data_IF_942970390069
#
_entry.id   IF_942970390069
#
_cell.length_a   1.000
_cell.length_b   1.000
_cell.length_c   1.000
_cell.angle_alpha   90.00
_cell.angle_beta   90.00
_cell.angle_gamma   90.00
#
_symmetry.space_group_name_H-M   'P 1'
#
loop_
_entity.id
_entity.type
_entity.pdbx_description
1 polymer ?
#
# COMPACT_ATOMS: atom_id res chain seq x y z
N UNK A 1 14.76 2.33 15.94
CA UNK A 1 15.46 3.07 15.21
C UNK A 1 14.13 4.20 14.87
N UNK A 2 14.29 5.51 15.02
CA UNK A 2 13.56 6.58 14.41
C UNK A 2 12.82 6.13 13.28
N UNK A 3 11.44 6.69 13.62
CA UNK A 3 10.48 6.66 12.78
C UNK A 3 10.54 7.64 11.26
N UNK A 4 10.99 8.25 11.91
CA UNK A 4 11.40 9.11 10.34
C UNK A 4 12.57 8.36 9.17
N UNK A 5 13.62 7.76 9.84
CA UNK A 5 14.96 6.74 9.06
C UNK A 5 13.86 5.57 9.05
N UNK A 6 12.94 5.17 9.48
CA UNK A 6 12.24 3.83 9.12
C UNK A 6 11.29 4.54 7.80
N UNK A 7 10.87 5.68 7.71
CA UNK A 7 9.79 5.71 6.77
C UNK A 7 10.80 6.44 5.64
N UNK A 8 11.91 6.71 5.36
CA UNK A 8 12.56 7.02 4.58
C UNK A 8 13.17 5.85 3.99
N UNK A 9 13.27 4.65 4.95
CA UNK A 9 14.14 3.40 4.31
C UNK A 9 13.01 2.63 3.70
N UNK A 10 11.47 2.66 4.04
CA UNK A 10 10.77 2.15 3.16
C UNK A 10 10.62 2.86 2.18
N UNK A 11 10.35 3.98 2.18
CA UNK A 11 9.96 5.02 0.61
C UNK A 11 11.18 4.45 -0.29
N UNK A 12 12.32 4.41 -0.14
CA UNK A 12 14.07 4.48 -0.74
C UNK A 12 13.73 2.57 -1.57
N UNK A 13 12.79 1.69 -0.92
CA UNK A 13 12.92 0.41 -1.18
C UNK A 13 11.55 0.22 -2.20
N UNK A 14 10.53 0.85 -1.83
CA UNK A 14 9.29 0.49 -1.79
C UNK A 14 9.20 0.23 -3.70
N UNK A 15 10.10 0.69 -4.57
CA UNK A 15 9.85 -0.29 -5.43
C UNK A 15 10.08 -1.88 -6.05
N UNK A 16 10.86 -2.25 -4.77
CA UNK A 16 11.01 -3.08 -4.69
C UNK A 16 9.98 -4.30 -4.99
N UNK A 17 9.02 -3.60 -3.98
CA UNK A 17 7.72 -4.57 -4.34
C UNK A 17 6.99 -4.13 -5.11
N UNK A 18 6.82 -3.30 -6.07
CA UNK A 18 5.47 -2.33 -6.37
C UNK A 18 6.09 -1.90 -8.11
N UNK A 19 7.58 -2.32 -8.26
CA UNK A 19 7.98 -1.60 -9.82
C UNK A 19 9.05 -3.18 -10.09
N UNK A 20 8.88 -3.91 -10.17
CA UNK A 20 9.87 -4.71 -10.02
C UNK A 20 9.20 -5.37 -11.35
N UNK A 21 9.92 -5.35 -12.43
CA UNK A 21 10.10 -6.14 -13.88
C UNK A 21 10.53 -7.23 -14.17
N UNK A 22 9.56 -7.89 -14.90
CA UNK A 22 10.41 -9.34 -15.27
C UNK A 22 11.54 -9.27 -15.85
N UNK A 23 12.81 -10.06 -15.42
CA UNK A 23 14.12 -9.93 -15.75
C UNK A 23 13.56 -10.55 -17.36
N UNK A 24 13.28 -11.33 -18.07
CA UNK A 24 13.08 -11.82 -19.52
C UNK A 24 12.39 -10.54 -20.27
N UNK A 25 10.83 -9.85 -19.85
CA UNK A 25 10.80 -8.67 -20.60
C UNK A 25 11.97 -7.65 -20.56
N UNK A 26 12.51 -6.87 -19.58
CA UNK A 26 13.98 -6.24 -19.52
C UNK A 26 14.63 -6.99 -20.61
N UNK A 27 14.90 -7.91 -20.59
CA UNK A 27 16.24 -8.34 -21.60
C UNK A 27 15.70 -8.23 -23.36
N UNK A 28 14.07 -8.16 -22.64
CA UNK A 28 13.57 -7.93 -24.63
C UNK A 28 13.50 -6.69 -25.14
N UNK A 29 13.06 -5.82 -23.82
CA UNK A 29 13.52 -3.93 -23.78
C UNK A 29 14.66 -3.28 -24.56
N UNK A 30 15.70 -4.08 -23.69
CA UNK A 30 16.78 -4.23 -24.33
C UNK A 30 17.48 -4.67 -25.40
N UNK A 31 17.09 -5.37 -25.74
CA UNK A 31 17.09 -6.12 -27.69
C UNK A 31 16.06 -5.25 -28.48
N UNK A 32 15.08 -4.64 -28.12
CA UNK A 32 14.11 -4.12 -29.30
C UNK A 32 14.90 -2.79 -28.81
N UNK A 33 15.48 -2.22 -28.18
CA UNK A 33 16.29 -0.29 -27.98
C UNK A 33 17.47 -0.41 -28.44
N UNK A 34 18.32 -1.65 -28.63
CA UNK A 34 19.35 -1.87 -29.15
C UNK A 34 19.36 -2.20 -30.83
N UNK A 35 18.43 -3.23 -31.29
CA UNK A 35 17.92 -3.14 -32.78
C UNK A 35 17.94 -1.67 -33.35
N UNK A 36 16.79 -1.26 -32.39
CA UNK A 36 15.77 0.44 -33.15
C UNK A 36 17.23 1.50 -33.41
N UNK A 37 18.26 1.19 -32.86
CA UNK A 37 19.36 1.87 -32.66
C UNK A 37 20.12 1.45 -33.97
N UNK A 38 20.39 0.41 -34.34
CA UNK A 38 21.16 -0.13 -35.14
C UNK A 38 20.59 -0.06 -36.55
N UNK A 39 19.24 -0.13 -36.48
CA UNK A 39 18.00 -0.69 -37.41
C UNK A 39 17.81 0.96 -38.32
N UNK A 40 18.19 2.23 -37.46
CA UNK A 40 16.95 3.32 -37.27
C UNK A 40 15.60 3.55 -36.93
N UNK A 41 15.10 2.65 -36.74
CA UNK A 41 13.94 2.29 -36.23
C UNK A 41 12.95 3.38 -35.07
N UNK A 42 11.84 3.56 -34.62
CA UNK A 42 11.67 4.24 -33.70
C UNK A 42 10.28 3.68 -33.03
N UNK A 43 10.17 2.50 -32.91
CA UNK A 43 9.12 1.89 -32.24
C UNK A 43 9.22 1.65 -30.88
N UNK A 44 9.82 2.72 -29.65
CA UNK A 44 9.78 2.14 -28.44
C UNK A 44 10.65 3.90 -28.26
N UNK A 45 10.28 4.16 -27.59
CA UNK A 45 10.63 5.58 -26.36
C UNK A 45 10.62 5.25 -25.03
N UNK A 46 11.92 5.44 -24.73
CA UNK A 46 11.68 5.83 -23.40
C UNK A 46 11.67 7.20 -22.62
N UNK A 47 11.00 7.44 -21.45
CA UNK A 47 10.90 9.20 -21.21
C UNK A 47 11.40 8.60 -19.49
N UNK A 48 12.21 8.44 -18.99
CA UNK A 48 12.47 8.05 -17.49
C UNK A 48 12.41 9.75 -17.04
N UNK A 49 12.14 9.85 -15.80
CA UNK A 49 11.98 10.73 -14.74
C UNK A 49 11.47 12.00 -15.68
N UNK A 50 10.19 11.40 -15.86
CA UNK A 50 9.28 11.99 -17.44
C UNK A 50 8.25 12.44 -16.36
N UNK A 51 7.16 13.44 -16.17
CA UNK A 51 5.82 13.50 -16.09
C UNK A 51 4.53 14.28 -16.88
N UNK A 52 3.33 13.31 -16.78
CA UNK A 52 2.23 14.11 -18.00
C UNK A 52 1.75 15.08 -17.21
N UNK A 53 2.65 16.50 -17.23
CA UNK A 53 1.67 17.91 -17.14
C UNK A 53 0.36 18.06 -17.65
N UNK A 54 0.21 17.44 -19.48
CA UNK A 54 -1.02 18.09 -19.76
C UNK A 54 -1.59 16.59 -21.13
N UNK A 55 -3.15 16.52 -20.79
CA UNK A 55 -3.46 15.09 -21.47
C UNK A 55 -5.00 15.93 -22.39
N UNK A 56 -4.84 15.98 -23.80
CA UNK A 56 -5.88 16.47 -24.48
C UNK A 56 -6.72 15.73 -25.29
N UNK A 57 -7.68 15.35 -25.67
CA UNK A 57 -8.57 14.25 -26.70
C UNK A 57 -8.39 14.94 -27.77
N UNK A 58 -7.94 14.79 -28.83
CA UNK A 58 -7.68 15.54 -30.73
C UNK A 58 -8.16 14.57 -31.05
N UNK A 59 -8.35 15.00 -32.23
CA UNK A 59 -9.20 14.21 -33.58
C UNK A 59 -8.71 13.08 -33.92
N UNK A 60 -7.31 12.98 -33.46
CA UNK A 60 -6.53 11.42 -34.19
C UNK A 60 -5.82 11.05 -33.08
N UNK A 61 -6.51 10.82 -31.77
CA UNK A 61 -6.15 10.30 -30.46
C UNK A 61 -6.07 11.07 -29.06
N UNK A 62 -4.92 11.06 -28.32
CA UNK A 62 -4.64 11.82 -27.21
C UNK A 62 -2.90 12.75 -27.54
N UNK A 63 -3.15 13.71 -27.14
CA UNK A 63 -2.44 14.73 -27.48
C UNK A 63 -1.58 14.97 -25.47
N UNK A 64 -0.32 13.89 -25.66
CA UNK A 64 0.09 13.99 -24.13
C UNK A 64 1.18 15.68 -24.12
N UNK A 65 1.14 16.32 -22.98
CA UNK A 65 2.60 17.01 -22.75
C UNK A 65 3.56 16.32 -21.76
N UNK A 66 4.75 16.29 -21.71
CA UNK A 66 5.58 15.39 -20.97
C UNK A 66 6.71 16.46 -20.37
N UNK A 67 6.94 16.43 -19.33
CA UNK A 67 7.78 17.05 -18.66
C UNK A 67 9.45 16.15 -18.45
N UNK A 68 10.11 16.25 -18.57
CA UNK A 68 11.35 15.99 -18.19
C UNK A 68 12.01 16.45 -17.06
N UNK A 69 11.82 15.94 -15.81
CA UNK A 69 11.90 17.02 -14.48
C UNK A 69 13.90 17.19 -14.22
N UNK A 70 14.74 16.65 -14.91
CA UNK A 70 15.96 16.87 -14.71
C UNK A 70 16.32 18.03 -15.47
N UNK A 71 15.62 17.78 -16.87
CA UNK A 71 16.23 18.84 -17.62
C UNK A 71 15.39 20.20 -17.83
N UNK A 72 14.16 20.00 -17.54
CA UNK A 72 13.13 21.10 -17.38
C UNK A 72 12.30 21.02 -18.61
N UNK A 73 12.41 20.15 -19.60
CA UNK A 73 12.16 19.86 -21.01
C UNK A 73 11.21 19.64 -21.89
N UNK A 74 10.03 19.99 -21.52
CA UNK A 74 8.69 19.59 -22.40
C UNK A 74 8.80 18.77 -24.13
N UNK A 75 8.05 17.63 -23.63
CA UNK A 75 7.63 17.01 -25.08
C UNK A 75 6.37 16.84 -24.96
N UNK A 76 5.95 16.83 -26.30
CA UNK A 76 4.68 16.75 -27.30
C UNK A 76 4.78 15.69 -27.98
N UNK A 77 3.69 14.86 -27.71
CA UNK A 77 3.12 13.58 -28.73
C UNK A 77 1.75 13.42 -28.92
N UNK A 78 1.47 12.84 -29.77
CA UNK A 78 0.01 12.08 -29.75
C UNK A 78 0.26 10.58 -29.98
N UNK A 79 -0.86 10.59 -29.19
CA UNK A 79 -0.94 8.35 -29.48
C UNK A 79 -2.26 8.04 -28.96
N UNK A 80 -2.82 7.09 -29.62
CA UNK A 80 -3.69 6.35 -30.10
C UNK A 80 -4.49 6.15 -28.49
N UNK A 81 -3.65 4.84 -27.79
CA UNK A 81 -4.35 5.13 -26.55
C UNK A 81 -2.94 5.07 -25.48
N UNK A 82 -3.58 5.29 -24.24
CA UNK A 82 -2.80 5.62 -22.97
C UNK A 82 -3.02 4.38 -22.22
N UNK A 83 -1.90 3.67 -21.31
CA UNK A 83 -2.69 2.79 -20.83
C UNK A 83 -1.62 3.26 -19.03
N UNK A 84 -3.06 3.96 -17.90
CA UNK A 84 -2.16 4.50 -16.83
C UNK A 84 -1.63 3.11 -16.18
N UNK A 85 -0.94 2.82 -16.07
CA UNK A 85 0.01 1.58 -14.92
C UNK A 85 0.60 2.26 -13.55
N UNK A 86 0.19 3.35 -12.95
CA UNK A 86 0.23 4.43 -11.81
C UNK A 86 0.98 3.49 -10.24
N UNK A 87 0.00 2.64 -10.38
CA UNK A 87 -0.15 1.96 -9.27
C UNK A 87 -0.57 1.83 -8.43
N UNK A 88 -0.87 1.78 -6.70
CA UNK A 88 -2.39 2.55 -5.79
C UNK A 88 -1.86 3.57 -5.22
N UNK A 89 -2.43 4.01 -4.42
CA UNK A 89 -2.00 5.05 -3.26
C UNK A 89 -3.12 4.40 -2.38
N UNK A 90 -2.39 4.28 -1.03
CA UNK A 90 -3.04 3.05 0.07
C UNK A 90 -3.01 4.73 1.29
N UNK A 91 -3.99 4.54 1.75
CA UNK A 91 -4.37 5.36 2.92
C UNK A 91 -3.89 4.90 4.01
N UNK A 92 -3.28 5.20 4.92
CA UNK A 92 -2.49 4.16 6.51
C UNK A 92 -3.96 3.85 6.85
N UNK A 93 -4.93 4.78 6.73
CA UNK A 93 -6.46 3.93 8.00
C UNK A 93 -7.32 4.18 6.31
N UNK A 94 -8.30 3.32 6.09
CA UNK A 94 -9.22 2.87 5.30
C UNK A 94 -10.64 3.97 5.53
N UNK A 95 -10.84 4.31 4.37
CA UNK A 95 -11.84 5.40 4.41
C UNK A 95 -13.45 4.97 4.96
N UNK A 96 -13.36 3.37 5.15
CA UNK A 96 -14.70 3.08 5.89
C UNK A 96 -14.36 3.21 7.06
N UNK A 97 -13.90 3.45 7.81
CA UNK A 97 -13.23 3.56 9.30
C UNK A 97 -13.53 5.53 9.89
N UNK A 98 -13.84 6.44 8.58
CA UNK A 98 -14.28 7.71 8.71
C UNK A 98 -15.04 7.92 10.19
N UNK A 99 -16.06 7.15 10.09
CA UNK A 99 -17.61 7.54 11.35
C UNK A 99 -16.88 7.41 12.34
N UNK A 100 -15.41 6.15 12.91
CA UNK A 100 -14.84 6.00 14.33
C UNK A 100 -13.41 7.31 13.81
N UNK A 101 -12.80 7.96 13.21
CA UNK A 101 -11.72 8.31 13.26
C UNK A 101 -11.59 9.19 14.53
N UNK A 102 -12.30 10.07 14.76
CA UNK A 102 -12.28 10.84 16.37
C UNK A 102 -12.26 9.78 17.31
N UNK A 103 -11.85 8.70 16.90
CA UNK A 103 -11.18 7.67 18.53
C UNK A 103 -9.94 7.42 18.23
N UNK A 104 -9.61 7.82 16.70
CA UNK A 104 -8.19 7.06 16.40
C UNK A 104 -6.92 8.00 16.86
N UNK A 105 -5.96 7.55 17.89
CA UNK A 105 -5.26 8.46 17.98
C UNK A 105 -4.01 8.88 17.04
N UNK A 106 -3.52 7.63 16.35
CA UNK A 106 -2.52 7.45 15.33
C UNK A 106 -2.82 6.64 14.20
N UNK A 107 -2.14 6.75 12.75
CA UNK A 107 -2.42 5.93 11.93
C UNK A 107 -1.40 4.45 12.34
N UNK A 108 -0.17 4.88 13.09
CA UNK A 108 0.59 3.67 13.37
C UNK A 108 -0.58 2.34 14.07
N UNK A 109 0.02 1.52 13.46
CA UNK A 109 -0.42 0.26 14.12
C UNK A 109 0.78 -0.37 15.02
N UNK A 110 0.04 -0.89 16.46
CA UNK A 110 0.71 -1.62 17.24
C UNK A 110 1.22 -2.79 16.69
N UNK A 111 2.27 -3.87 17.31
CA UNK A 111 2.54 -4.68 16.57
C UNK A 111 2.06 -6.08 16.59
N UNK A 112 0.98 -6.30 17.48
CA UNK A 112 -0.47 -7.07 16.92
C UNK A 112 -1.35 -6.65 16.19
N UNK A 113 -0.94 -5.88 14.65
CA UNK A 113 -1.57 -5.19 14.05
C UNK A 113 -3.07 -4.04 14.93
N UNK A 114 -3.04 -4.51 15.69
CA UNK A 114 -4.11 -3.44 16.61
C UNK A 114 -4.13 -1.50 16.63
N UNK A 115 -5.37 -0.73 15.72
CA UNK A 115 -5.38 0.64 15.62
C UNK A 115 -4.97 0.84 16.81
N UNK A 116 -4.44 2.02 17.29
CA UNK A 116 -4.57 2.81 18.58
C UNK A 116 -5.61 3.43 18.52
N UNK A 117 -6.85 3.66 19.47
CA UNK A 117 -8.00 4.18 19.83
C UNK A 117 -7.95 4.77 21.40
N UNK A 118 -8.41 6.20 21.13
CA UNK A 118 -8.99 6.71 23.13
C UNK A 118 -9.41 5.66 23.77
N UNK A 119 -9.45 6.02 25.07
CA UNK A 119 -10.11 5.00 26.03
C UNK A 119 -11.57 4.88 25.93
N UNK A 120 -12.14 6.18 25.35
CA UNK A 120 -13.68 6.53 25.31
C UNK A 120 -14.45 5.01 23.82
N UNK A 121 -13.20 4.35 23.32
CA UNK A 121 -13.43 3.58 22.34
C UNK A 121 -13.42 2.06 22.59
N UNK A 122 -14.11 1.00 23.31
CA UNK A 122 -13.90 0.16 23.81
C UNK A 122 -13.76 -0.80 22.69
N UNK A 123 -14.42 -0.88 21.29
CA UNK A 123 -14.28 -2.19 20.50
C UNK A 123 -12.65 -1.90 19.94
N UNK A 124 -11.89 -3.38 19.59
CA UNK A 124 -10.51 -3.19 18.87
C UNK A 124 -10.74 -3.31 17.54
N UNK A 125 -9.87 -2.77 17.33
CA UNK A 125 -9.58 -2.82 15.60
C UNK A 125 -8.47 -3.14 15.02
N UNK A 126 -8.56 -4.19 14.53
CA UNK A 126 -7.16 -4.67 13.47
C UNK A 126 -7.10 -4.56 12.05
N UNK A 127 -6.21 -3.81 11.73
CA UNK A 127 -5.57 -3.82 10.09
C UNK A 127 -4.87 -4.54 9.90
N UNK A 128 -5.20 -5.19 8.26
CA UNK A 128 -4.01 -5.87 7.85
C UNK A 128 -3.63 -5.26 6.60
N UNK A 129 -2.65 -5.06 5.98
CA UNK A 129 -2.41 -4.51 4.40
C UNK A 129 -2.37 -3.20 4.64
N UNK A 130 -2.38 -2.28 5.85
CA UNK A 130 -2.17 -1.24 5.93
C UNK A 130 -0.78 -0.50 6.93
N UNK A 131 0.04 -1.51 7.32
CA UNK A 131 0.78 -1.67 8.39
C UNK A 131 2.49 -1.65 7.96
N UNK A 132 2.59 -0.83 6.77
CA UNK A 132 4.01 -1.00 6.32
C UNK A 132 4.59 -0.14 6.57
N UNK A 133 4.35 0.99 7.44
CA UNK A 133 5.11 1.82 8.12
C UNK A 133 5.26 1.51 9.60
N UNK A 134 4.74 0.38 10.05
CA UNK A 134 5.14 -0.36 11.18
C UNK A 134 6.00 -1.85 11.34
N UNK A 135 5.67 -2.49 10.21
CA UNK A 135 5.87 -3.86 10.04
C UNK A 135 6.38 -3.43 8.63
N UNK A 136 6.12 -2.55 8.01
CA UNK A 136 7.70 -2.32 6.54
C UNK A 136 6.94 -3.24 5.53
N UNK A 137 7.85 -3.41 4.25
CA UNK A 137 7.62 -3.88 2.72
C UNK A 137 6.29 -4.65 2.48
N UNK A 138 7.08 -5.84 3.57
CA UNK A 138 6.55 -7.30 3.91
C UNK A 138 5.03 -7.09 3.65
N UNK A 139 4.18 -6.18 4.57
CA UNK A 139 3.66 -6.28 5.24
C UNK A 139 2.14 -6.54 4.39
N UNK A 140 2.35 -6.42 2.96
CA UNK A 140 1.27 -6.74 1.56
C UNK A 140 1.48 -7.91 0.86
N UNK A 141 2.62 -8.87 1.41
CA UNK A 141 2.80 -9.65 0.77
C UNK A 141 2.14 -11.23 1.20
N UNK A 142 1.51 -12.01 0.44
CA UNK A 142 1.18 -12.84 1.28
C UNK A 142 1.33 -14.05 1.99
N UNK A 143 3.01 -14.52 1.63
CA UNK A 143 3.45 -15.49 2.36
C UNK A 143 3.54 -14.99 3.72
N UNK A 144 3.24 -13.58 4.19
CA UNK A 144 3.39 -13.34 5.80
C UNK A 144 2.28 -13.18 6.49
N UNK A 145 1.11 -14.13 5.33
CA UNK A 145 -0.22 -13.98 6.26
C UNK A 145 -0.83 -15.16 7.25
N UNK A 146 0.46 -16.28 7.11
CA UNK A 146 -0.19 -16.62 8.69
C UNK A 146 0.58 -16.60 9.62
N UNK A 147 1.54 -15.82 9.65
CA UNK A 147 2.05 -15.16 10.77
C UNK A 147 1.33 -13.92 11.22
N UNK A 148 0.80 -13.04 10.55
CA UNK A 148 0.02 -12.34 11.25
C UNK A 148 -1.47 -12.73 11.20
N UNK A 149 -1.90 -13.52 11.17
CA UNK A 149 -3.14 -14.04 11.55
C UNK A 149 -2.70 -15.03 13.13
N UNK A 150 -1.64 -15.47 13.25
CA UNK A 150 -1.63 -15.82 14.45
C UNK A 150 -0.86 -15.12 15.19
N UNK A 151 -0.42 -13.57 14.92
CA UNK A 151 -0.43 -12.86 15.86
C UNK A 151 -1.05 -11.68 16.16
N UNK A 152 -2.38 -11.55 15.35
CA UNK A 152 -3.48 -11.49 15.62
C UNK A 152 -4.43 -12.34 16.14
N UNK A 153 -5.02 -12.76 16.42
CA UNK A 153 -5.77 -14.28 17.36
C UNK A 153 -4.58 -14.52 18.35
N UNK A 154 -3.76 -14.16 18.45
CA UNK A 154 -3.33 -14.53 19.85
C UNK A 154 -3.42 -12.84 20.83
N UNK A 155 -3.04 -12.11 20.27
CA UNK A 155 -3.81 -10.95 20.69
C UNK A 155 -5.26 -10.83 21.15
N UNK A 156 -6.52 -10.96 20.03
CA UNK A 156 -7.32 -11.42 20.61
C UNK A 156 -7.58 -12.62 21.40
N UNK A 157 -6.97 -13.23 21.75
CA UNK A 157 -7.15 -14.25 22.89
C UNK A 157 -6.77 -13.93 23.92
N UNK A 158 -5.75 -13.44 24.21
CA UNK A 158 -5.28 -12.83 25.30
C UNK A 158 -6.30 -11.63 25.65
N UNK A 159 -6.84 -10.71 25.32
CA UNK A 159 -7.78 -9.43 25.19
C UNK A 159 -9.39 -10.08 25.56
N UNK A 160 -9.46 -11.26 25.56
CA UNK A 160 -10.39 -11.74 25.79
C UNK A 160 -10.68 -12.75 26.99
N UNK A 161 -9.63 -13.04 27.25
CA UNK A 161 -9.25 -13.82 28.34
C UNK A 161 -9.19 -12.74 29.56
N UNK A 162 -8.77 -11.83 29.60
CA UNK A 162 -8.54 -10.83 30.42
C UNK A 162 -10.13 -9.67 30.79
N UNK A 163 -10.84 -9.86 29.48
CA UNK A 163 -12.28 -9.31 30.21
C UNK A 163 -13.05 -10.56 31.15
N UNK A 164 -12.85 -11.95 30.59
CA UNK A 164 -13.47 -12.64 31.20
C UNK A 164 -13.21 -12.82 32.67
N UNK A 165 -12.07 -12.60 33.02
CA UNK A 165 -11.91 -12.49 34.39
C UNK A 165 -11.96 -11.41 35.40
N UNK A 166 -12.64 -10.47 34.52
CA UNK A 166 -13.43 -8.81 35.74
C UNK A 166 -15.09 -9.17 35.36
N UNK A 167 -15.66 -10.21 34.58
CA UNK A 167 -17.00 -10.41 34.70
C UNK A 167 -17.60 -11.93 35.56
N UNK A 168 -16.79 -12.46 35.86
CA UNK A 168 -16.99 -13.64 37.07
C UNK A 168 -16.89 -13.29 38.13
N UNK A 169 -17.88 -12.83 38.36
CA UNK A 169 -18.97 -13.10 39.65
C UNK A 169 -20.41 -12.83 40.05
N UNK A 170 -21.20 -13.64 40.68
CA UNK A 170 -21.88 -14.74 40.07
C UNK A 170 -23.71 -14.89 40.28
N UNK A 171 -23.91 -15.99 39.44
CA UNK A 171 -25.23 -16.07 39.39
C UNK A 171 -25.57 -17.46 38.66
N UNK A 172 -25.11 -18.53 39.20
CA UNK A 172 -25.60 -19.85 38.68
C UNK A 172 -25.98 -20.40 40.06
N UNK A 173 -26.77 -19.99 41.09
CA UNK A 173 -27.73 -21.16 41.31
C UNK A 173 -29.25 -21.41 41.11
N UNK A 174 -29.84 -21.93 40.66
CA UNK A 174 -31.41 -22.60 40.48
C UNK A 174 -31.89 -22.40 39.41
N UNK A 175 -31.84 -23.30 39.01
CA UNK A 175 -33.29 -24.24 37.67
C UNK A 175 -32.96 -25.39 37.74
N UNK A 176 -33.16 -26.30 39.45
CA UNK A 176 -33.29 -27.63 39.16
C UNK A 176 -34.82 -27.79 39.21
N UNK A 177 -35.56 -28.31 38.24
CA UNK A 177 -36.75 -29.15 38.04
C UNK A 177 -38.07 -28.37 39.09
N UNK A 178 -39.03 -28.19 38.43
CA UNK A 178 -40.30 -28.55 38.66
C UNK A 178 -41.10 -28.33 36.98
#
# INVERSE_FOLDING_TARGET
RDESQRAAIIRSFRNTNYAVVDPDLLDQLYRMTYQQRVCGSRRLALHPRSEIVGAQAVRDGIALELLNKDEGIRHHATYDAIVLATGYERSPIPAFLDPISRYIETSALERDYRLQTSPGFRPQVYLQGCSEISHGLSDTLLSVLPMRAHEITAALLSSTGTQRGAEQEPHLAERVYS
#
